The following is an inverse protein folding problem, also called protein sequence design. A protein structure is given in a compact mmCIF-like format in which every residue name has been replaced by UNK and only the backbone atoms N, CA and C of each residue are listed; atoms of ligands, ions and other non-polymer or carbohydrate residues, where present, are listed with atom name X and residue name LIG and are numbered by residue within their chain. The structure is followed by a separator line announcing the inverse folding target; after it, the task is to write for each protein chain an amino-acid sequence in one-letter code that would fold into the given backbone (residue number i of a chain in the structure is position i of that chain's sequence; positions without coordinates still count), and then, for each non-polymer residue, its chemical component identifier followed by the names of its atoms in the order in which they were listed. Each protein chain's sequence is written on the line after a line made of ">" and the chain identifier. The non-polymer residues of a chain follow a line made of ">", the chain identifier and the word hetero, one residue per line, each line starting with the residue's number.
data_IF_772277193872
#
_entry.id   IF_772277193872
#
_cell.length_a   1.000
_cell.length_b   1.000
_cell.length_c   1.000
_cell.angle_alpha   90.00
_cell.angle_beta   90.00
_cell.angle_gamma   90.00
#
_symmetry.space_group_name_H-M   'P 1'
#
loop_
_entity.id
_entity.type
_entity.pdbx_description
1 polymer ?
#
# COMPACT_ATOMS: atom_id res chain seq x y z
N UNK A 1 -17.53 -2.22 -4.49
CA UNK A 1 -16.59 -2.38 -4.99
C UNK A 1 -15.83 -3.61 -4.11
N UNK A 2 -15.39 -3.00 -3.06
CA UNK A 2 -14.31 -4.19 -2.14
C UNK A 2 -15.22 -5.78 -1.79
N UNK A 3 -16.29 -4.87 -0.96
CA UNK A 3 -16.96 -5.95 -0.38
C UNK A 3 -17.66 -7.03 -1.83
N UNK A 4 -18.33 -6.14 -2.73
CA UNK A 4 -19.15 -6.98 -3.98
C UNK A 4 -18.30 -8.15 -3.91
N UNK A 5 -16.44 -7.64 -4.45
CA UNK A 5 -15.88 -8.81 -4.93
C UNK A 5 -15.88 -9.70 -3.87
N UNK A 6 -15.65 -10.01 -2.55
CA UNK A 6 -15.50 -10.73 -1.54
C UNK A 6 -16.85 -11.53 -1.49
N UNK A 7 -18.52 -11.15 -2.01
CA UNK A 7 -19.31 -11.98 -2.08
C UNK A 7 -19.40 -13.14 -3.09
N UNK A 8 -18.99 -12.50 -4.35
CA UNK A 8 -18.79 -13.26 -5.93
C UNK A 8 -17.78 -14.39 -6.06
N UNK A 9 -16.77 -13.94 -5.28
CA UNK A 9 -15.09 -14.59 -4.94
C UNK A 9 -15.17 -15.86 -4.66
N UNK A 10 -14.91 -17.18 -5.86
CA UNK A 10 -15.15 -18.20 -5.12
C UNK A 10 -13.20 -18.77 -4.56
N UNK A 11 -12.32 -17.91 -4.60
CA UNK A 11 -10.86 -17.85 -4.26
C UNK A 11 -10.42 -16.61 -3.46
N UNK A 12 -9.50 -17.07 -2.89
CA UNK A 12 -8.90 -16.29 -2.03
C UNK A 12 -8.05 -14.81 -2.64
N UNK A 13 -8.58 -13.80 -2.31
CA UNK A 13 -8.20 -12.41 -3.13
C UNK A 13 -7.42 -11.55 -1.94
N UNK A 14 -6.62 -10.78 -2.52
CA UNK A 14 -5.28 -9.74 -2.18
C UNK A 14 -5.58 -8.16 -2.34
N UNK A 15 -5.12 -7.45 -1.31
CA UNK A 15 -4.96 -6.13 -1.51
C UNK A 15 -3.31 -5.75 -1.55
N UNK A 16 -2.99 -5.50 -3.58
CA UNK A 16 -1.69 -6.18 -3.57
C UNK A 16 -0.78 -4.83 -3.10
N UNK A 17 -1.30 -3.40 -2.77
CA UNK A 17 -0.81 -2.37 -2.19
C UNK A 17 -1.55 -1.67 -1.42
N UNK A 18 -1.67 -1.68 0.13
CA UNK A 18 -2.61 -0.87 0.63
C UNK A 18 -1.87 -0.77 2.36
N UNK A 19 -2.46 -0.07 2.58
CA UNK A 19 -2.23 0.38 4.64
C UNK A 19 -3.38 0.15 5.38
N UNK A 20 -2.76 0.55 6.84
CA UNK A 20 -4.26 0.08 7.75
C UNK A 20 -4.73 1.62 7.55
N UNK A 21 -6.28 1.51 8.14
CA UNK A 21 -6.93 3.17 7.91
C UNK A 21 -7.27 3.72 9.35
N UNK A 22 -6.95 2.45 10.30
CA UNK A 22 -6.67 2.91 11.85
C UNK A 22 -5.77 3.89 12.40
N UNK A 23 -4.63 3.36 11.46
CA UNK A 23 -3.30 3.91 11.59
C UNK A 23 -2.65 5.16 11.03
N UNK A 24 -3.56 5.11 9.59
CA UNK A 24 -3.69 6.55 8.62
C UNK A 24 -5.11 5.97 7.95
N UNK A 25 -6.07 7.35 8.67
CA UNK A 25 -7.10 7.71 7.63
C UNK A 25 -7.04 8.05 6.60
N UNK A 26 -6.85 7.46 5.24
CA UNK A 26 -6.52 7.40 3.99
C UNK A 26 -7.85 6.43 3.38
N UNK A 27 -8.25 7.09 2.05
CA UNK A 27 -9.17 5.87 1.58
C UNK A 27 -8.71 5.03 1.06
N UNK A 28 -7.48 5.19 0.27
CA UNK A 28 -6.45 3.91 -0.18
C UNK A 28 -6.09 2.57 0.51
N UNK A 29 -6.76 3.16 2.49
CA UNK A 29 -5.89 2.23 3.52
C UNK A 29 -7.82 0.91 3.81
N UNK A 30 -6.90 0.28 3.92
CA UNK A 30 -8.35 -0.70 4.50
C UNK A 30 -8.83 -0.37 5.48
N UNK A 31 -10.08 -0.37 6.22
CA UNK A 31 -10.67 -0.45 7.34
C UNK A 31 -11.12 -1.64 8.66
N UNK A 32 -10.69 -1.55 9.42
CA UNK A 32 -10.60 -3.25 9.86
C UNK A 32 -11.56 -4.12 9.67
N UNK A 33 -13.13 -3.69 9.14
CA UNK A 33 -13.89 -4.70 9.04
C UNK A 33 -13.57 -5.15 7.82
N UNK A 34 -13.20 -4.28 6.35
CA UNK A 34 -12.03 -5.17 5.48
C UNK A 34 -11.45 -5.52 5.54
N UNK A 35 -10.15 -5.96 6.14
CA UNK A 35 -9.56 -6.77 7.18
C UNK A 35 -9.83 -7.78 7.32
N UNK A 36 -10.58 -8.22 8.15
CA UNK A 36 -11.63 -9.50 8.99
C UNK A 36 -11.82 -9.59 7.99
N UNK A 37 -12.86 -8.67 6.93
CA UNK A 37 -13.36 -9.58 5.54
C UNK A 37 -12.32 -10.39 4.88
N UNK A 38 -11.49 -9.80 4.61
CA UNK A 38 -10.18 -10.50 4.02
C UNK A 38 -9.82 -11.67 4.22
N UNK A 39 -9.40 -11.61 5.87
CA UNK A 39 -9.27 -12.68 6.64
C UNK A 39 -10.11 -13.93 6.33
N UNK A 40 -11.10 -13.32 6.64
CA UNK A 40 -12.16 -14.23 6.08
C UNK A 40 -12.10 -15.36 4.89
N UNK A 41 -12.29 -14.29 4.01
CA UNK A 41 -11.56 -14.88 2.69
C UNK A 41 -10.24 -16.24 2.36
N UNK A 42 -9.79 -15.68 2.98
CA UNK A 42 -8.07 -16.52 3.67
C UNK A 42 -7.23 -15.50 2.19
N UNK A 43 -7.38 -14.40 2.21
CA UNK A 43 -6.73 -13.23 1.56
C UNK A 43 -5.51 -12.66 2.20
N UNK A 44 -4.85 -11.55 1.33
CA UNK A 44 -4.07 -11.37 1.93
C UNK A 44 -3.39 -9.60 1.55
N UNK A 45 -3.17 -8.98 2.65
CA UNK A 45 -3.08 -7.63 2.32
C UNK A 45 -1.39 -7.47 2.13
N UNK A 46 -1.10 -6.91 1.04
CA UNK A 46 0.54 -6.54 1.05
C UNK A 46 0.54 -5.20 1.24
N UNK A 47 1.60 -4.67 2.74
CA UNK A 47 1.57 -3.15 3.21
C UNK A 47 2.85 -2.64 2.27
N UNK A 48 1.91 -1.49 1.76
CA UNK A 48 2.36 -0.20 0.87
C UNK A 48 3.11 0.92 1.37
N UNK A 49 4.54 1.23 0.46
CA UNK A 49 5.21 2.02 0.72
C UNK A 49 5.05 3.64 0.26
N UNK A 50 4.00 3.90 -0.15
CA UNK A 50 3.27 5.16 -0.27
C UNK A 50 3.16 6.09 0.87
N UNK A 51 4.31 7.05 1.59
CA UNK A 51 4.51 7.29 2.60
C UNK A 51 3.01 8.32 3.35
N UNK A 52 2.13 8.36 2.30
CA UNK A 52 0.98 9.16 2.65
C UNK A 52 -0.18 8.17 2.79
N UNK A 53 -0.09 6.82 2.80
CA UNK A 53 -0.96 5.82 2.88
C UNK A 53 -0.33 5.11 4.48
N UNK A 54 1.07 5.15 4.40
CA UNK A 54 1.43 4.65 6.03
C UNK A 54 1.40 5.87 7.03
N UNK A 55 1.84 7.22 7.26
CA UNK A 55 1.22 8.71 7.92
C UNK A 55 0.90 9.60 7.55
N UNK A 56 -0.20 10.40 7.94
CA UNK A 56 -0.42 11.69 8.05
C UNK A 56 0.35 12.73 7.59
N UNK A 57 0.87 12.84 6.91
CA UNK A 57 1.22 14.07 6.14
C UNK A 57 1.17 15.30 6.48
N UNK A 58 1.92 16.07 7.32
CA UNK A 58 2.15 17.36 8.12
C UNK A 58 1.11 18.21 6.75
N UNK A 59 0.21 19.14 7.05
CA UNK A 59 0.06 19.88 6.48
C UNK A 59 0.80 20.64 5.96
N UNK A 60 0.56 21.38 4.73
CA UNK A 60 1.71 22.27 3.93
C UNK A 60 1.17 23.04 3.13
N UNK A 61 0.05 24.64 3.84
CA UNK A 61 -0.20 25.77 3.00
C UNK A 61 0.12 26.16 1.94
N UNK A 62 1.31 26.29 1.71
CA UNK A 62 2.22 26.63 0.43
C UNK A 62 1.60 25.63 -0.38
N UNK A 63 2.02 24.40 -0.41
CA UNK A 63 1.91 23.19 -1.38
C UNK A 63 0.29 23.17 -1.64
N UNK A 64 -0.78 23.22 -0.73
CA UNK A 64 -2.29 22.65 -1.24
C UNK A 64 -2.34 24.48 -2.00
N UNK A 65 -1.90 25.25 -1.98
CA UNK A 65 -2.12 26.41 -2.43
C UNK A 65 -1.82 26.29 -3.91
N UNK A 66 -0.61 25.66 -4.05
CA UNK A 66 0.28 25.47 -5.32
C UNK A 66 -0.74 24.32 -6.26
N UNK A 67 -1.07 23.00 -5.96
CA UNK A 67 -1.88 22.32 -6.26
C UNK A 67 -3.41 22.66 -6.65
N UNK A 68 -3.65 23.07 -5.53
CA UNK A 68 -5.02 24.00 -6.01
C UNK A 68 -5.09 24.79 -7.15
N UNK A 69 -4.23 25.68 -7.21
CA UNK A 69 -3.74 26.50 -8.68
C UNK A 69 -3.64 25.14 -10.01
N UNK A 70 -2.76 24.34 -10.15
CA UNK A 70 -2.77 23.62 -11.01
C UNK A 70 -3.66 22.97 -11.27
N UNK A 71 -4.39 21.89 -10.07
CA UNK A 71 -5.88 22.09 -10.68
C UNK A 71 -7.06 23.01 -11.14
N UNK A 72 -7.31 24.40 -10.87
CA UNK A 72 -7.90 24.90 -11.55
C UNK A 72 -7.23 25.23 -13.05
N UNK A 73 -5.86 25.20 -13.15
CA UNK A 73 -5.13 25.27 -14.86
C UNK A 73 -5.89 24.03 -15.83
N UNK A 74 -5.69 22.75 -15.29
CA UNK A 74 -5.51 21.38 -15.92
C UNK A 74 -7.06 20.82 -15.69
N UNK A 75 -7.53 21.43 -14.45
CA UNK A 75 -8.59 20.05 -14.43
C UNK A 75 -7.87 18.82 -13.51
N UNK A 76 -9.25 17.77 -13.17
CA UNK A 76 -8.34 16.54 -12.48
C UNK A 76 -7.57 16.14 -13.78
N UNK A 77 -6.68 14.76 -13.18
CA UNK A 77 -5.87 14.19 -13.90
C UNK A 77 -6.45 13.18 -14.42
N UNK A 78 -7.59 12.46 -14.05
CA UNK A 78 -8.59 11.87 -14.90
C UNK A 78 -9.45 12.35 -15.96
N UNK A 79 -9.40 13.89 -15.59
CA UNK A 79 -10.41 14.60 -16.93
C UNK A 79 -9.23 14.76 -18.76
N UNK A 80 -8.05 15.16 -18.02
CA UNK A 80 -7.37 15.13 -18.97
C UNK A 80 -7.06 13.43 -20.09
N UNK A 81 -7.34 14.27 -21.37
CA UNK A 81 -7.27 13.26 -22.26
C UNK A 81 -5.72 14.04 -23.59
N UNK A 82 -5.50 14.95 -23.31
CA UNK A 82 -4.21 15.09 -24.03
C UNK A 82 -3.18 14.61 -23.65
N UNK A 83 -2.35 14.17 -24.02
CA UNK A 83 -1.10 13.67 -23.66
C UNK A 83 -0.04 14.49 -23.25
N UNK A 84 0.11 15.49 -24.36
CA UNK A 84 1.13 16.42 -23.93
C UNK A 84 0.44 17.64 -22.76
N UNK A 85 -0.33 17.81 -22.32
CA UNK A 85 -1.14 18.51 -21.33
C UNK A 85 -0.98 17.53 -20.37
N UNK A 86 -0.88 16.38 -20.42
CA UNK A 86 -0.78 15.68 -19.32
C UNK A 86 0.55 15.72 -18.84
N UNK A 87 1.43 15.69 -19.72
CA UNK A 87 3.09 15.67 -19.47
C UNK A 87 3.30 17.06 -18.57
N UNK A 88 3.05 17.88 -19.08
CA UNK A 88 3.15 19.38 -18.95
C UNK A 88 2.31 19.50 -17.56
N UNK A 89 1.34 18.80 -17.19
CA UNK A 89 0.72 19.31 -15.43
C UNK A 89 1.76 18.15 -14.16
N UNK A 90 1.79 17.08 -14.87
CA UNK A 90 2.87 15.92 -14.06
C UNK A 90 3.97 16.68 -14.34
N UNK A 91 4.99 17.55 -15.14
CA UNK A 91 6.01 17.91 -14.74
C UNK A 91 6.33 19.08 -13.71
N UNK A 92 4.66 19.97 -13.73
CA UNK A 92 4.25 21.03 -12.70
C UNK A 92 4.24 20.61 -11.47
N UNK A 93 3.35 19.31 -11.35
CA UNK A 93 2.96 18.69 -10.39
C UNK A 93 4.33 17.80 -9.53
N UNK A 94 5.54 17.59 -10.83
CA UNK A 94 6.71 17.36 -9.62
C UNK A 94 7.26 18.31 -9.22
N UNK A 95 7.38 19.32 -10.18
CA UNK A 95 8.07 21.06 -9.78
C UNK A 95 7.32 21.26 -8.14
N UNK A 96 6.02 21.03 -8.02
CA UNK A 96 5.27 21.93 -7.07
C UNK A 96 5.81 20.70 -5.77
N UNK A 97 6.10 19.49 -5.75
CA UNK A 97 6.55 18.34 -4.77
C UNK A 97 7.66 18.40 -4.12
N UNK A 98 8.73 18.95 -5.56
CA UNK A 98 10.30 19.10 -5.04
C UNK A 98 10.83 20.33 -3.97
N UNK A 99 9.63 21.47 -4.84
CA UNK A 99 9.54 23.07 -3.88
C UNK A 99 9.19 22.62 -2.75
N UNK A 100 7.98 21.76 -2.55
CA UNK A 100 7.38 21.77 -1.71
C UNK A 100 7.24 20.11 -1.13
N UNK A 101 8.42 19.60 -0.12
CA UNK A 101 8.61 18.03 0.11
C UNK A 101 7.60 17.73 1.07
N UNK A 102 7.07 16.48 1.20
CA UNK A 102 6.33 16.05 2.11
C UNK A 102 7.52 15.12 2.94
N UNK A 103 6.91 15.15 4.62
CA UNK A 103 7.89 13.78 5.09
C UNK A 103 7.62 12.68 4.54
N UNK A 104 8.46 11.86 4.55
CA UNK A 104 8.60 10.42 4.39
C UNK A 104 8.03 9.88 5.80
N UNK A 105 7.49 8.40 5.34
CA UNK A 105 7.23 7.34 6.55
C UNK A 105 8.20 7.24 6.44
N UNK A 106 8.60 6.13 8.13
CA UNK A 106 9.51 5.21 8.39
C UNK A 106 9.62 4.00 8.02
N UNK A 107 10.56 3.41 7.90
CA UNK A 107 10.68 1.59 7.88
C UNK A 107 9.88 0.97 9.34
N UNK A 108 10.09 2.32 10.38
CA UNK A 108 9.46 1.91 12.09
C UNK A 108 7.53 2.34 11.50
N UNK A 109 7.08 3.54 10.98
CA UNK A 109 5.65 3.57 11.06
C UNK A 109 5.65 2.71 9.76
N UNK A 110 5.90 2.08 8.55
CA UNK A 110 5.56 1.23 7.84
C UNK A 110 5.28 -0.35 8.95
N UNK A 111 6.56 -0.88 9.77
CA UNK A 111 6.27 -2.25 10.46
C UNK A 111 5.05 -1.73 11.20
N UNK A 112 4.70 -0.97 11.74
CA UNK A 112 3.60 -0.38 12.57
C UNK A 112 2.34 -0.89 11.82
N UNK A 113 2.13 -0.98 10.59
CA UNK A 113 0.81 -1.36 9.81
C UNK A 113 0.86 -2.95 9.93
N UNK A 114 2.58 -3.87 9.65
CA UNK A 114 2.42 -4.70 9.52
C UNK A 114 2.33 -5.63 10.69
N UNK A 115 2.71 -5.25 12.02
CA UNK A 115 2.23 -5.28 13.32
C UNK A 115 0.49 -5.44 13.87
N UNK A 116 0.18 -4.90 13.24
CA UNK A 116 -1.42 -4.07 13.36
C UNK A 116 -2.39 -5.08 12.71
N UNK A 117 -1.57 -5.11 11.39
CA UNK A 117 -2.81 -6.69 10.71
C UNK A 117 -2.16 -8.13 11.49
N UNK A 118 -1.02 -8.11 11.48
CA UNK A 118 -0.55 -9.75 12.53
C UNK A 118 -1.49 -9.78 13.92
N UNK A 119 -2.04 -8.32 14.25
CA UNK A 119 -2.44 -8.67 15.63
C UNK A 119 -3.33 -8.28 15.85
N UNK A 120 -4.58 -8.12 14.18
CA UNK A 120 -5.99 -7.77 14.30
C UNK A 120 -6.42 -9.15 13.35
N UNK A 121 -5.40 -9.71 12.52
CA UNK A 121 -6.25 -10.88 11.26
C UNK A 121 -5.39 -11.87 11.81
N UNK A 122 -4.05 -12.02 11.84
CA UNK A 122 -2.92 -13.03 12.30
C UNK A 122 -1.73 -13.33 10.98
N UNK A 123 -0.70 -13.31 11.25
CA UNK A 123 0.62 -13.62 10.05
C UNK A 123 -0.03 -14.02 9.11
N UNK A 124 -0.67 -15.05 8.85
CA UNK A 124 -0.97 -15.75 7.29
C UNK A 124 -1.46 -14.33 6.49
N UNK A 125 -2.16 -13.56 7.12
CA UNK A 125 -2.93 -12.43 5.59
C UNK A 125 -1.88 -11.42 5.64
N UNK A 126 -0.96 -11.31 6.26
CA UNK A 126 0.27 -10.03 5.53
C UNK A 126 1.53 -10.28 4.36
N UNK A 127 1.61 -9.25 3.83
CA UNK A 127 2.62 -9.17 3.15
C UNK A 127 3.62 -7.87 2.69
N UNK A 128 4.37 -8.02 1.69
CA UNK A 128 4.59 -6.42 1.38
C UNK A 128 4.81 -6.71 -0.28
N UNK A 129 4.04 -5.24 -0.27
CA UNK A 129 3.65 -4.04 -1.71
C UNK A 129 3.89 -3.34 -1.88
N UNK A 130 5.18 -3.13 -2.14
CA UNK A 130 6.35 -1.57 -2.38
C UNK A 130 5.77 -0.19 -2.84
N UNK A 131 5.15 -0.86 -4.48
CA UNK A 131 4.48 0.12 -5.52
C UNK A 131 5.77 1.35 -5.50
N UNK A 132 6.89 0.47 -5.83
CA UNK A 132 8.12 1.11 -6.33
C UNK A 132 7.44 1.39 -7.55
N UNK A 133 8.19 2.58 -8.15
CA UNK A 133 8.03 3.06 -9.52
C UNK A 133 6.74 3.31 -9.53
N UNK A 134 5.59 3.63 -8.57
CA UNK A 134 4.59 3.99 -8.98
C UNK A 134 3.71 4.53 -7.74
N UNK A 135 5.22 5.48 -6.85
CA UNK A 135 5.12 6.49 -5.86
C UNK A 135 5.28 5.37 -4.39
N UNK A 136 6.00 4.45 -4.09
CA UNK A 136 6.44 4.03 -3.35
C UNK A 136 7.45 3.97 -2.52
N UNK A 137 7.73 4.78 -1.67
CA UNK A 137 8.93 5.22 -1.12
C UNK A 137 9.08 6.31 0.49
N UNK A 138 9.94 5.09 1.52
CA UNK A 138 10.10 5.81 2.39
C UNK A 138 11.44 5.81 3.22
N UNK A 139 11.60 6.95 4.18
CA UNK A 139 12.95 6.88 4.83
C UNK A 139 13.39 5.47 5.44
N UNK A 140 14.46 4.98 4.82
CA UNK A 140 14.97 3.82 4.60
C UNK A 140 14.84 2.65 4.02
N UNK A 141 13.83 3.31 3.35
CA UNK A 141 13.64 1.92 2.10
C UNK A 141 13.41 2.88 1.18
N UNK A 142 14.01 3.67 0.16
CA UNK A 142 13.46 4.48 -0.45
C UNK A 142 13.53 3.30 -2.50
N UNK A 143 14.36 2.13 -2.41
CA UNK A 143 14.53 1.14 -3.52
C UNK A 143 14.70 0.05 -3.06
N UNK A 144 14.69 -1.04 -4.04
CA UNK A 144 14.95 -2.23 -4.06
C UNK A 144 16.46 -2.77 -3.12
N UNK A 145 17.04 -1.94 -3.30
CA UNK A 145 18.34 -2.54 -2.52
C UNK A 145 18.42 -2.19 -0.90
N UNK A 146 17.33 -1.67 -0.58
CA UNK A 146 17.06 -1.10 0.87
C UNK A 146 15.86 -2.20 1.72
N UNK A 147 15.15 -3.09 0.87
CA UNK A 147 14.41 -4.10 1.53
C UNK A 147 14.80 -4.93 2.72
N UNK A 148 16.32 -4.79 2.42
CA UNK A 148 17.19 -5.56 3.88
C UNK A 148 16.72 -4.76 5.44
N UNK A 149 16.19 -3.91 5.11
CA UNK A 149 15.49 -3.00 6.28
C UNK A 149 14.47 -3.12 6.53
N UNK A 150 13.57 -3.91 6.31
CA UNK A 150 12.32 -3.82 6.37
C UNK A 150 12.34 -5.41 7.27
N UNK A 151 13.21 -6.18 6.71
CA UNK A 151 13.77 -7.63 7.75
C UNK A 151 14.32 -7.34 9.10
N UNK A 152 15.36 -6.24 8.62
CA UNK A 152 16.21 -6.13 10.10
C UNK A 152 14.93 -5.82 10.92
N UNK A 153 14.04 -4.61 10.75
CA UNK A 153 13.00 -3.79 11.73
C UNK A 153 12.27 -4.97 11.99
N UNK A 154 11.69 -5.92 11.07
CA UNK A 154 11.05 -7.13 11.40
C UNK A 154 11.92 -7.88 12.57
N UNK A 155 13.00 -8.05 12.38
CA UNK A 155 13.80 -9.16 13.31
C UNK A 155 13.88 -8.15 14.15
N UNK A 156 13.87 -6.57 14.88
CA UNK A 156 14.18 -5.94 16.15
C UNK A 156 12.75 -6.18 16.78
N UNK A 157 11.69 -6.51 15.94
CA UNK A 157 10.33 -6.57 16.77
C UNK A 157 10.45 -7.72 17.67
N UNK A 158 11.17 -8.82 17.11
CA UNK A 158 10.92 -10.62 17.62
C UNK A 158 10.16 -11.30 16.90
N UNK A 159 9.73 -10.88 15.65
CA UNK A 159 9.51 -11.86 14.24
C UNK A 159 10.65 -12.86 14.00
N UNK A 160 9.75 -14.26 14.19
CA UNK A 160 10.46 -15.33 13.75
C UNK A 160 10.83 -15.29 12.78
N UNK A 161 11.63 -16.23 12.48
CA UNK A 161 12.03 -16.09 10.87
C UNK A 161 11.07 -16.99 10.09
N UNK A 162 10.18 -17.78 10.65
CA UNK A 162 9.29 -18.81 10.25
C UNK A 162 7.87 -17.42 9.66
N UNK A 163 7.83 -16.22 10.25
CA UNK A 163 7.12 -15.46 9.99
C UNK A 163 7.38 -14.41 9.20
N UNK A 164 8.71 -14.32 8.96
CA UNK A 164 9.68 -13.50 8.05
C UNK A 164 9.19 -13.86 6.84
N UNK A 165 9.56 -15.07 6.53
CA UNK A 165 9.09 -16.14 5.37
C UNK A 165 7.60 -15.83 4.52
N UNK A 166 6.88 -15.74 5.90
CA UNK A 166 5.39 -15.91 5.18
C UNK A 166 5.25 -14.39 5.00
N UNK A 167 5.88 -12.96 5.79
CA UNK A 167 5.41 -11.98 4.86
C UNK A 167 5.89 -11.90 3.75
N UNK A 168 7.02 -12.19 3.26
CA UNK A 168 8.13 -11.88 2.05
C UNK A 168 7.46 -12.44 1.36
N UNK A 169 6.23 -13.87 1.19
CA UNK A 169 5.80 -14.13 -0.21
C UNK A 169 5.05 -15.55 0.53
N UNK A 170 5.33 -16.14 1.19
CA UNK A 170 4.82 -17.43 1.76
C UNK A 170 3.42 -17.35 1.66
N UNK A 171 2.63 -16.17 2.30
CA UNK A 171 1.33 -15.71 2.35
C UNK A 171 0.97 -15.67 1.01
N UNK A 172 1.64 -14.98 0.04
CA UNK A 172 0.98 -14.87 -1.25
C UNK A 172 0.78 -15.74 -2.04
N UNK A 173 2.12 -16.59 -2.07
CA UNK A 173 1.76 -18.13 -2.70
C UNK A 173 1.07 -18.57 -2.13
N UNK A 174 0.51 -19.07 -0.90
CA UNK A 174 -0.20 -19.83 -0.62
C UNK A 174 -1.54 -19.88 -1.58
N UNK A 175 -2.45 -17.82 -1.17
CA UNK A 175 -3.17 -17.36 -1.55
C UNK A 175 -3.06 -17.80 -3.54
N UNK A 176 -2.40 -17.49 -4.29
CA UNK A 176 -2.26 -17.87 -5.28
C UNK A 176 -2.47 -19.38 -5.75
N UNK A 177 -1.45 -20.62 -5.04
CA UNK A 177 -1.94 -22.09 -5.02
C UNK A 177 -3.25 -22.26 -4.69
N UNK A 178 -3.95 -21.70 -3.90
CA UNK A 178 -5.63 -21.78 -4.00
C UNK A 178 -6.09 -21.62 -5.35
N UNK A 179 -5.77 -19.99 -5.29
CA UNK A 179 -6.26 -19.39 -6.80
C UNK A 179 -6.18 -20.84 -8.14
N UNK A 180 -4.98 -21.30 -7.99
CA UNK A 180 -5.03 -22.26 -9.26
C UNK A 180 -5.60 -23.43 -8.97
N UNK A 181 -5.55 -23.98 -8.02
CA UNK A 181 -6.39 -25.34 -7.42
C UNK A 181 -7.89 -25.33 -7.72
N UNK A 182 -8.44 -24.12 -7.64
CA UNK A 182 -9.91 -23.72 -7.70
C UNK A 182 -9.78 -23.62 -9.28
N UNK A 183 -9.20 -23.11 -10.27
CA UNK A 183 -9.48 -22.56 -11.36
C UNK A 183 -9.33 -24.53 -11.86
N UNK A 184 -8.62 -25.17 -11.43
CA UNK A 184 -8.26 -26.52 -12.31
C UNK A 184 -9.51 -27.20 -11.50
N UNK A 185 -10.26 -27.29 -10.63
CA UNK A 185 -11.33 -28.03 -11.03
C UNK A 185 -12.86 -27.13 -11.12
N UNK A 186 -12.53 -26.04 -11.86
CA UNK A 186 -13.56 -25.57 -13.03
C UNK A 186 -13.76 -25.96 -14.17
N UNK A 187 -13.02 -27.04 -14.98
CA UNK A 187 -12.95 -27.69 -15.97
C UNK A 187 -14.23 -28.78 -15.91
#
# INVERSE_FOLDING_TARGET
>A
SFFDVLEVTKAPVIASHSCVRTLCDHPRNLSDEMLKALASNNGVIQICFVSSFVKKAKPNPEREKALTKLREKYGSRSEVRDESVREKMEDEYMDIYEKYPSEKATVQELVDHIDYVVNLIGVEHVGIGTDFDGGGSIEGCDDVSELPNITTELLRRGYSEENIRKIWGGNIMRALGKVIEIAGKTK
#
